data_IF_957807924991
#
_entry.id   IF_957807924991
#
_cell.length_a   1.000
_cell.length_b   1.000
_cell.length_c   1.000
_cell.angle_alpha   90.00
_cell.angle_beta   90.00
_cell.angle_gamma   90.00
#
_symmetry.space_group_name_H-M   'P 1'
#
loop_
_entity.id
_entity.type
_entity.pdbx_description
1 polymer ?
#
# COMPACT_ATOMS: atom_id res chain seq x y z
N UNK A 1 -4.34 -1.67 -3.25
CA UNK A 1 -4.57 -0.10 -2.41
C UNK A 1 -2.79 -0.10 -3.00
N UNK A 2 -2.32 1.17 -4.25
CA UNK A 2 -1.35 1.59 -4.78
C UNK A 2 -1.22 2.72 -4.05
N UNK A 3 -0.19 2.36 -3.89
CA UNK A 3 0.66 4.25 -3.56
C UNK A 3 2.54 4.86 -3.62
N UNK A 4 2.64 5.79 -3.11
CA UNK A 4 3.88 6.19 -3.42
C UNK A 4 4.50 6.14 -2.33
N UNK A 5 5.61 6.33 -2.30
CA UNK A 5 6.13 6.69 -0.32
C UNK A 5 5.56 8.00 0.04
N UNK A 6 5.06 7.34 1.48
CA UNK A 6 4.99 9.00 2.50
C UNK A 6 3.57 9.58 2.52
N UNK A 7 2.21 8.44 1.69
CA UNK A 7 1.10 8.68 1.50
C UNK A 7 0.55 8.68 2.57
N UNK A 8 0.89 8.05 3.73
CA UNK A 8 -0.35 7.23 4.70
C UNK A 8 -0.36 6.31 4.03
N UNK A 9 -0.23 5.11 3.48
CA UNK A 9 -0.40 4.18 3.21
C UNK A 9 -0.54 3.01 4.04
N UNK A 10 0.64 3.29 5.00
CA UNK A 10 0.73 2.47 6.48
C UNK A 10 -0.64 2.43 7.14
N UNK A 11 -0.93 3.63 7.47
CA UNK A 11 -2.40 3.68 8.08
C UNK A 11 -3.23 3.19 7.84
N UNK A 12 -4.01 3.63 6.21
CA UNK A 12 -4.71 3.10 5.92
C UNK A 12 -4.49 1.35 6.56
N UNK A 13 -3.59 0.92 5.89
CA UNK A 13 -2.85 -0.49 6.01
C UNK A 13 -3.75 -0.89 7.54
N UNK A 14 -3.72 -0.14 8.77
CA UNK A 14 -3.63 -0.36 10.01
C UNK A 14 -5.34 -0.40 9.91
N UNK A 15 -5.80 0.56 9.35
CA UNK A 15 -7.79 0.76 9.29
C UNK A 15 -8.17 -0.17 8.73
N UNK A 16 -7.37 -1.13 7.39
CA UNK A 16 -8.18 -2.07 6.93
C UNK A 16 -8.16 -3.34 7.32
N UNK A 17 -6.90 -3.68 8.88
CA UNK A 17 -6.54 -4.39 9.42
C UNK A 17 -7.24 -4.83 10.65
N UNK A 18 -7.83 -3.39 10.80
CA UNK A 18 -9.21 -3.51 12.29
C UNK A 18 -10.41 -3.99 11.74
N UNK A 19 -10.54 -4.21 10.34
CA UNK A 19 -11.97 -5.08 9.68
C UNK A 19 -12.43 -5.95 10.52
N UNK A 20 -13.25 -6.64 10.72
CA UNK A 20 -13.39 -8.16 11.16
C UNK A 20 -12.95 -8.97 10.13
N UNK A 21 -13.43 -8.64 8.94
CA UNK A 21 -13.33 -9.97 8.04
C UNK A 21 -11.95 -9.31 7.19
N UNK A 22 -11.29 -9.14 7.64
CA UNK A 22 -10.25 -8.04 6.95
C UNK A 22 -8.52 -9.38 6.77
N UNK A 23 -7.80 -9.52 6.19
CA UNK A 23 -6.59 -9.78 6.23
C UNK A 23 -5.91 -9.31 5.08
N UNK A 24 -4.13 -8.61 5.56
CA UNK A 24 -3.49 -7.17 5.11
C UNK A 24 -2.11 -7.92 4.87
N UNK A 25 -1.81 -7.61 4.09
CA UNK A 25 -0.23 -7.90 3.62
C UNK A 25 0.65 -6.26 3.25
N UNK A 26 1.56 -6.71 3.56
CA UNK A 26 3.08 -5.31 3.77
C UNK A 26 3.99 -5.20 2.82
N UNK A 27 3.31 -4.47 1.80
CA UNK A 27 4.36 -3.95 0.81
C UNK A 27 5.11 -5.18 0.23
N UNK A 28 4.27 -6.32 -0.96
CA UNK A 28 4.16 -7.94 -0.64
C UNK A 28 5.90 -8.01 -1.63
N UNK A 29 5.99 -6.15 -2.53
CA UNK A 29 7.22 -6.70 -3.63
C UNK A 29 8.25 -6.29 -3.43
N UNK A 30 8.63 -5.77 -2.27
CA UNK A 30 9.47 -5.01 -1.62
C UNK A 30 10.85 -5.64 -1.61
N UNK A 31 10.89 -7.30 -1.35
CA UNK A 31 12.17 -8.13 -1.48
C UNK A 31 12.21 -8.24 -2.92
N UNK A 32 11.67 -8.50 -3.62
CA UNK A 32 11.78 -8.54 -5.16
C UNK A 32 12.70 -7.40 -5.78
N UNK A 33 12.25 -6.27 -5.19
CA UNK A 33 12.27 -4.97 -6.06
C UNK A 33 14.14 -4.67 -5.54
N UNK A 34 14.07 -4.86 -3.84
CA UNK A 34 15.31 -4.37 -3.29
C UNK A 34 16.52 -5.73 -4.63
N UNK A 35 15.90 -6.91 -4.75
CA UNK A 35 17.10 -7.73 -5.00
C UNK A 35 17.44 -7.17 -6.55
N UNK A 36 15.90 -7.14 -7.47
CA UNK A 36 16.44 -6.37 -8.53
C UNK A 36 17.06 -5.23 -9.08
N UNK A 37 16.93 -4.22 -8.48
CA UNK A 37 17.45 -3.15 -8.38
C UNK A 37 18.87 -2.93 -8.04
N UNK A 38 19.03 -3.93 -6.37
CA UNK A 38 20.30 -3.42 -6.12
C UNK A 38 20.62 -2.35 -5.23
N UNK A 39 19.50 -1.30 -4.73
CA UNK A 39 19.58 0.04 -3.87
C UNK A 39 20.03 -0.48 -2.52
N UNK A 40 20.67 0.23 -2.04
CA UNK A 40 20.97 0.61 -0.84
C UNK A 40 19.79 0.82 0.23
N UNK A 41 19.37 -0.18 0.92
CA UNK A 41 18.06 0.47 1.86
C UNK A 41 18.56 -0.06 3.29
N UNK A 42 17.79 0.36 4.32
CA UNK A 42 18.33 -0.36 5.57
C UNK A 42 17.49 -1.81 5.85
N UNK A 43 17.95 -2.59 5.87
CA UNK A 43 17.67 -3.83 6.35
C UNK A 43 17.44 -4.77 4.93
N UNK A 44 18.28 -3.94 3.93
CA UNK A 44 17.97 -4.75 2.71
C UNK A 44 17.88 -6.46 2.51
N UNK A 45 19.49 -6.62 3.12
CA UNK A 45 19.82 -7.97 2.84
C UNK A 45 18.79 -9.06 3.96
N UNK A 46 18.67 -8.30 5.23
CA UNK A 46 17.48 -9.11 5.79
C UNK A 46 16.25 -8.83 5.09
N UNK A 47 15.73 -8.42 4.55
CA UNK A 47 14.22 -8.57 3.76
C UNK A 47 14.55 -9.41 2.52
N UNK A 48 15.61 -9.27 1.95
CA UNK A 48 15.60 -10.41 0.87
C UNK A 48 15.87 -11.92 1.15
N UNK A 49 16.55 -11.99 2.45
CA UNK A 49 16.76 -13.33 3.10
C UNK A 49 15.50 -13.88 4.07
N UNK A 50 14.50 -12.61 4.47
CA UNK A 50 13.57 -13.04 5.34
C UNK A 50 12.11 -13.32 4.06
N UNK A 51 11.77 -12.97 2.92
CA UNK A 51 10.82 -12.54 2.01
C UNK A 51 11.08 -13.40 0.84
N UNK A 52 10.04 -13.62 0.59
CA UNK A 52 10.09 -14.58 -1.60
C UNK A 52 10.36 -13.10 -1.90
N UNK A 53 11.56 -13.66 -3.27
CA UNK A 53 12.09 -12.48 -3.89
C UNK A 53 11.71 -13.11 -5.06
N UNK A 54 10.82 -13.71 -5.76
CA UNK A 54 10.46 -14.00 -6.49
C UNK A 54 8.88 -13.91 -7.02
N UNK A 55 8.87 -12.33 -7.48
CA UNK A 55 7.49 -11.83 -7.60
C UNK A 55 6.60 -12.86 -8.58
N UNK A 56 6.71 -13.82 -8.96
CA UNK A 56 5.28 -14.76 -9.68
C UNK A 56 4.72 -15.08 -8.54
N UNK A 57 5.60 -16.22 -7.47
CA UNK A 57 4.88 -16.75 -6.66
C UNK A 57 4.55 -15.73 -5.48
N UNK A 58 5.00 -14.99 -5.09
CA UNK A 58 4.46 -13.26 -4.55
C UNK A 58 2.57 -13.35 -5.22
N UNK A 59 2.71 -12.32 -6.35
CA UNK A 59 1.47 -12.45 -7.02
C UNK A 59 0.48 -13.59 -6.61
N UNK A 60 1.09 -15.26 -6.73
CA UNK A 60 0.17 -15.67 -6.45
C UNK A 60 -0.37 -15.94 -5.37
N UNK A 61 0.57 -15.59 -4.44
CA UNK A 61 0.11 -15.70 -3.32
C UNK A 61 -1.24 -14.35 -2.61
N UNK A 62 -1.14 -13.40 -3.34
CA UNK A 62 -2.03 -12.48 -3.79
C UNK A 62 -3.73 -12.92 -3.99
N UNK A 63 -3.80 -13.59 -4.80
CA UNK A 63 -4.95 -14.65 -5.58
C UNK A 63 -4.87 -15.79 -4.64
N UNK A 64 -4.52 -16.04 -3.58
CA UNK A 64 -4.85 -17.03 -2.89
C UNK A 64 -6.37 -17.10 -2.53
N UNK A 65 -7.04 -18.49 -2.23
CA UNK A 65 -8.58 -18.58 -1.16
C UNK A 65 -8.18 -17.74 -0.15
N UNK A 66 -9.17 -16.87 0.43
CA UNK A 66 -8.97 -16.26 1.97
C UNK A 66 -8.90 -17.24 3.19
N UNK A 67 -8.68 -17.38 4.15
CA UNK A 67 -9.74 -18.16 5.11
C UNK A 67 -10.98 -17.95 5.27
N UNK A 68 -11.56 -19.23 6.11
CA UNK A 68 -13.13 -19.17 6.47
C UNK A 68 -13.39 -17.50 7.41
N UNK A 69 -14.66 -17.23 6.34
CA UNK A 69 -14.84 -15.87 7.63
C UNK A 69 -14.22 -14.24 7.11
N UNK A 70 -13.17 -14.93 6.26
CA UNK A 70 -12.65 -13.66 5.65
C UNK A 70 -12.67 -13.20 3.95
N UNK A 71 -13.51 -12.07 3.95
CA UNK A 71 -13.81 -11.52 2.11
C UNK A 71 -12.82 -10.34 2.18
N UNK A 72 -12.06 -9.63 3.03
CA UNK A 72 -11.24 -9.09 2.09
C UNK A 72 -9.61 -9.70 2.56
N UNK A 73 -8.83 -9.56 1.59
CA UNK A 73 -7.44 -9.45 1.22
C UNK A 73 -7.25 -7.99 0.41
N UNK A 74 -6.24 -6.89 1.95
CA UNK A 74 -5.89 -5.49 1.49
C UNK A 74 -4.66 -5.91 1.29
N UNK A 75 -4.07 -5.32 0.29
CA UNK A 75 -2.35 -5.33 -0.28
C UNK A 75 -2.04 -3.91 -0.62
N UNK A 76 -1.25 -3.01 0.63
CA UNK A 76 -0.09 -2.24 0.68
C UNK A 76 0.63 -2.06 -0.25
N UNK A 77 0.65 -1.80 -1.66
CA UNK A 77 1.29 -1.64 -2.52
C UNK A 77 2.45 -0.37 -2.47
N UNK A 78 3.12 -0.64 -2.26
CA UNK A 78 4.19 0.64 -3.25
C UNK A 78 4.84 1.03 -4.94
N UNK A 79 4.02 1.75 -5.42
CA UNK A 79 3.62 1.41 -6.82
C UNK A 79 5.20 1.39 -7.64
N UNK A 80 6.71 1.93 -6.96
CA UNK A 80 7.35 1.93 -8.05
C UNK A 80 8.47 0.75 -7.54
N UNK A 81 7.94 -0.36 -6.38
CA UNK A 81 8.08 -1.69 -6.23
C UNK A 81 7.53 -2.67 -7.70
N UNK A 82 6.38 -2.07 -8.13
CA UNK A 82 6.10 -2.76 -9.78
C UNK A 82 6.91 -2.53 -10.83
N UNK A 83 7.95 -3.32 -11.19
CA UNK A 83 9.35 -3.28 -11.81
C UNK A 83 8.53 -3.53 -13.61
N UNK A 84 8.90 -3.18 -14.83
CA UNK A 84 8.13 -3.28 -15.88
C UNK A 84 8.76 -4.97 -16.57
N UNK A 85 9.35 -5.52 -15.64
CA UNK A 85 10.01 -6.80 -15.90
C UNK A 85 8.32 -7.90 -14.94
N UNK A 86 7.76 -7.62 -14.51
CA UNK A 86 6.92 -8.19 -13.80
C UNK A 86 5.41 -8.28 -14.82
N UNK A 87 5.30 -7.40 -15.69
CA UNK A 87 4.10 -7.50 -16.68
C UNK A 87 3.05 -7.05 -15.99
N UNK A 88 1.68 -7.18 -16.60
CA UNK A 88 0.38 -6.40 -15.91
C UNK A 88 -0.65 -7.39 -15.50
N UNK A 89 -0.32 -8.83 -15.90
CA UNK A 89 -1.70 -10.03 -16.01
C UNK A 89 -2.31 -9.88 -14.68
N UNK A 90 -1.17 -9.88 -13.80
CA UNK A 90 -1.54 -10.83 -12.67
C UNK A 90 -2.56 -9.50 -11.78
N UNK A 91 -2.47 -8.37 -12.20
CA UNK A 91 -3.28 -7.11 -11.83
C UNK A 91 -4.76 -8.06 -12.32
N UNK A 92 -5.29 -8.63 -13.28
CA UNK A 92 -6.24 -9.23 -13.55
C UNK A 92 -7.43 -9.62 -12.21
N UNK A 93 -8.37 -9.34 -12.19
CA UNK A 93 -8.96 -10.05 -11.00
C UNK A 93 -9.15 -9.33 -9.71
N UNK A 94 -8.22 -8.19 -9.44
CA UNK A 94 -8.43 -7.54 -8.44
C UNK A 94 -8.86 -6.18 -8.11
N UNK A 95 -9.10 -6.10 -7.39
CA UNK A 95 -10.12 -4.79 -6.87
C UNK A 95 -8.94 -3.66 -6.54
N UNK A 96 -8.54 -2.54 -7.54
CA UNK A 96 -7.52 -1.23 -7.62
C UNK A 96 -8.38 -0.22 -6.67
N UNK A 97 -7.17 0.54 -6.14
CA UNK A 97 -7.66 1.46 -5.43
C UNK A 97 -6.26 2.24 -5.36
N UNK A 98 -5.90 3.33 -5.26
CA UNK A 98 -5.05 4.41 -5.40
C UNK A 98 -5.26 5.66 -4.55
N UNK A 99 -4.36 5.59 -3.67
CA UNK A 99 -3.51 6.49 -2.60
C UNK A 99 -2.98 7.94 -2.76
N UNK A 100 -3.08 9.14 -3.01
CA UNK A 100 -2.58 9.95 -3.37
C UNK A 100 -2.41 11.34 -2.60
N UNK A 101 -1.39 11.77 -2.08
CA UNK A 101 -1.12 13.04 -1.52
C UNK A 101 -0.52 14.21 -2.72
N UNK A 102 -0.47 15.68 -1.79
CA UNK A 102 0.19 16.73 -2.67
C UNK A 102 1.23 16.35 -2.91
N UNK A 103 1.99 16.34 -4.41
CA UNK A 103 3.47 16.08 -4.91
C UNK A 103 3.90 16.84 -3.86
N UNK A 104 3.81 18.16 -3.61
CA UNK A 104 4.91 19.17 -3.01
C UNK A 104 5.27 18.51 -1.38
N UNK A 105 4.25 18.04 -0.97
CA UNK A 105 4.26 17.34 0.55
C UNK A 105 4.64 16.19 0.11
N UNK A 106 5.21 15.33 -0.44
CA UNK A 106 5.21 14.03 -0.41
C UNK A 106 7.04 14.26 -0.73
N UNK A 107 6.80 15.31 -1.81
CA UNK A 107 8.72 15.50 -2.47
C UNK A 107 9.00 15.98 -1.06
N UNK A 108 8.65 17.22 -0.05
CA UNK A 108 9.41 17.32 0.51
C UNK A 108 9.49 16.57 1.74
N UNK A 109 8.55 15.42 2.02
CA UNK A 109 9.05 14.38 3.10
C UNK A 109 9.69 13.72 2.62
N UNK A 110 9.92 13.12 1.22
CA UNK A 110 11.10 12.03 1.12
C UNK A 110 11.96 12.95 0.68
N UNK A 111 12.90 14.13 0.50
CA UNK A 111 14.21 14.92 0.45
C UNK A 111 14.57 14.66 1.70
N UNK A 112 13.57 14.89 2.56
CA UNK A 112 14.33 14.74 4.12
C UNK A 112 14.72 13.38 4.07
N UNK A 113 14.65 12.31 3.50
CA UNK A 113 15.62 10.85 3.96
C UNK A 113 15.90 10.11 2.68
N UNK A 114 16.08 10.72 1.38
CA UNK A 114 16.91 10.52 0.04
C UNK A 114 17.77 11.89 0.04
N UNK A 115 19.00 11.22 -0.82
CA UNK A 115 20.12 12.41 -0.85
C UNK A 115 20.10 12.95 -2.11
N UNK A 116 19.11 11.85 -2.96
CA UNK A 116 19.16 12.31 -4.19
C UNK A 116 17.53 11.21 -4.62
N UNK A 117 16.12 12.28 -4.89
CA UNK A 117 15.05 11.83 -5.84
C UNK A 117 14.46 12.21 -7.06
N UNK A 118 14.18 11.03 -7.62
CA UNK A 118 14.07 10.52 -8.85
C UNK A 118 12.48 10.58 -8.77
N UNK A 119 11.53 11.03 -10.22
CA UNK A 119 10.12 10.65 -10.15
C UNK A 119 9.95 9.56 -9.59
N UNK A 120 11.11 8.43 -10.33
CA UNK A 120 10.46 6.66 -10.17
C UNK A 120 10.56 6.47 -8.88
N UNK A 121 11.33 7.18 -8.14
CA UNK A 121 10.97 7.03 -6.50
C UNK A 121 9.94 7.70 -5.68
N UNK A 122 9.09 8.51 -6.90
CA UNK A 122 7.72 8.91 -6.25
C UNK A 122 6.63 7.82 -6.42
N UNK A 123 6.75 6.28 -7.20
CA UNK A 123 5.69 5.97 -7.66
C UNK A 123 4.96 6.12 -8.84
N UNK A 124 4.69 7.55 -8.74
CA UNK A 124 3.67 7.97 -9.47
C UNK A 124 3.75 7.71 -10.90
N UNK A 125 4.84 8.14 -11.58
CA UNK A 125 4.58 7.17 -12.80
C UNK A 125 4.27 5.90 -13.00
N UNK A 126 4.21 5.12 -12.23
CA UNK A 126 3.89 3.63 -11.51
C UNK A 126 2.46 3.92 -11.58
N UNK A 127 2.04 4.51 -10.68
CA UNK A 127 0.32 4.71 -9.80
C UNK A 127 -0.21 5.16 -12.17
N UNK A 128 0.48 5.78 -12.18
CA UNK A 128 -0.49 6.40 -13.46
C UNK A 128 -0.68 5.52 -14.70
N UNK A 129 0.59 4.51 -15.04
CA UNK A 129 0.49 3.53 -15.65
C UNK A 129 -0.39 2.64 -15.48
N UNK A 130 -1.08 2.04 -14.07
CA UNK A 130 -1.53 0.69 -14.17
C UNK A 130 -3.18 1.68 -13.67
N UNK A 131 -3.26 3.16 -13.59
CA UNK A 131 -4.50 3.65 -13.25
C UNK A 131 -5.23 3.57 -14.69
N UNK A 132 -4.27 4.18 -15.81
CA UNK A 132 -4.58 4.15 -16.97
C UNK A 132 -4.93 2.35 -18.04
N UNK A 133 -3.83 1.34 -17.33
CA UNK A 133 -4.50 0.18 -17.83
C UNK A 133 -5.59 -0.27 -17.13
N UNK A 134 -5.66 -0.17 -16.18
CA UNK A 134 -7.12 -1.00 -14.90
C UNK A 134 -8.16 0.11 -15.71
N UNK A 135 -8.28 1.32 -16.09
CA UNK A 135 -9.54 2.14 -16.28
C UNK A 135 -9.86 1.33 -17.97
N UNK A 136 -9.17 1.53 -18.50
CA UNK A 136 -8.76 0.94 -20.20
C UNK A 136 -9.32 -0.27 -20.52
N UNK A 137 -9.36 -1.53 -19.28
CA UNK A 137 -9.45 -2.92 -19.52
C UNK A 137 -11.20 -3.00 -18.59
N UNK A 138 -11.32 -2.43 -17.63
CA UNK A 138 -12.55 -2.38 -16.69
C UNK A 138 -13.42 -1.21 -17.39
N UNK A 139 -13.14 -0.94 -17.70
CA UNK A 139 -14.50 0.35 -18.77
C UNK A 139 -15.20 1.51 -17.13
N UNK A 140 -13.93 1.50 -16.17
CA UNK A 140 -14.64 2.54 -15.05
C UNK A 140 -13.07 2.57 -14.70
N UNK A 141 -13.17 3.83 -14.14
CA UNK A 141 -11.62 4.95 -13.60
C UNK A 141 -12.26 4.39 -12.11
N UNK A 142 -10.92 3.59 -11.09
CA UNK A 142 -10.54 2.98 -10.12
C UNK A 142 -10.73 4.04 -8.82
N UNK A 143 -11.01 3.44 -8.08
CA UNK A 143 -11.06 4.51 -6.61
C UNK A 143 -9.82 5.38 -7.01
N UNK A 144 -10.48 6.39 -6.28
CA UNK A 144 -8.71 7.69 -5.72
C UNK A 144 -9.35 7.78 -4.55
N UNK A 145 -8.51 8.15 -3.93
CA UNK A 145 -8.46 8.54 -2.14
C UNK A 145 -7.14 9.44 -2.10
N UNK A 146 -7.15 10.82 -1.99
CA UNK A 146 -6.61 11.45 -1.08
C UNK A 146 -6.15 12.00 0.04
N UNK A 147 -4.76 11.63 0.49
CA UNK A 147 -4.41 11.32 2.14
C UNK A 147 -5.09 12.75 3.03
N UNK A 148 -4.68 14.01 2.62
CA UNK A 148 -4.81 15.26 3.33
C UNK A 148 -6.94 15.30 3.43
N UNK A 149 -7.47 14.91 2.65
CA UNK A 149 -8.73 14.59 2.64
C UNK A 149 -9.21 13.49 3.75
N UNK A 150 -9.18 12.26 3.24
CA UNK A 150 -8.52 11.74 4.76
C UNK A 150 -8.10 11.67 5.96
N UNK A 151 -7.47 12.80 6.19
CA UNK A 151 -6.99 13.22 7.59
C UNK A 151 -7.67 14.04 8.16
N UNK A 152 -8.85 14.97 7.28
CA UNK A 152 -9.72 15.83 7.40
C UNK A 152 -11.03 15.16 7.59
N UNK A 153 -11.28 13.77 6.94
CA UNK A 153 -12.42 13.67 7.51
C UNK A 153 -12.05 11.91 7.17
N UNK A 154 -11.72 11.11 8.15
CA UNK A 154 -11.54 9.74 8.14
C UNK A 154 -12.45 8.99 7.60
N UNK A 155 -14.13 8.98 8.53
CA UNK A 155 -15.09 9.02 8.65
C UNK A 155 -15.87 8.66 6.97
N UNK A 156 -15.78 9.71 6.43
CA UNK A 156 -16.53 9.61 5.01
C UNK A 156 -15.98 9.37 4.23
N UNK A 157 -14.41 9.53 3.98
CA UNK A 157 -13.33 9.38 3.19
C UNK A 157 -13.51 7.44 3.11
N UNK A 158 -13.42 6.97 4.38
CA UNK A 158 -12.92 5.39 4.38
C UNK A 158 -14.57 4.68 4.21
N UNK A 159 -16.01 5.45 4.07
CA UNK A 159 -17.02 5.13 3.60
C UNK A 159 -17.34 5.52 2.70
N UNK A 160 -16.89 6.33 1.32
CA UNK A 160 -16.66 6.94 0.08
C UNK A 160 -15.78 5.41 -0.50
N UNK A 161 -14.98 5.23 0.09
CA UNK A 161 -13.85 4.16 -0.40
C UNK A 161 -14.26 2.91 -0.25
N UNK A 162 -14.93 2.29 0.73
CA UNK A 162 -15.64 1.45 0.74
C UNK A 162 -16.81 1.22 -0.15
N UNK A 163 -17.23 2.07 -0.48
CA UNK A 163 -18.51 2.33 -1.65
C UNK A 163 -18.06 1.82 -2.64
N UNK A 164 -17.10 2.58 -3.06
CA UNK A 164 -16.48 2.62 -4.22
C UNK A 164 -15.74 1.39 -4.45
N UNK A 165 -15.17 0.44 -3.89
CA UNK A 165 -14.40 -0.70 -3.40
C UNK A 165 -15.65 -2.04 -3.47
N UNK A 166 -16.61 -1.58 -3.47
CA UNK A 166 -18.03 -2.54 -2.92
C UNK A 166 -18.05 -2.95 -1.86
N UNK A 167 -17.23 -2.90 -0.92
CA UNK A 167 -17.70 -3.39 0.39
C UNK A 167 -18.21 -2.42 1.56
N UNK A 168 -18.89 -3.11 2.60
CA UNK A 168 -19.12 -2.54 3.86
C UNK A 168 -18.10 -2.29 4.77
N UNK A 169 -18.46 -0.49 5.01
CA UNK A 169 -17.84 0.03 6.47
C UNK A 169 -17.84 -0.30 7.07
N UNK A 170 -16.66 -0.65 7.70
CA UNK A 170 -17.37 -1.09 9.36
C UNK A 170 -16.35 0.11 10.46
N UNK A 171 -16.97 0.84 11.72
CA UNK A 171 -16.41 1.75 11.91
C UNK A 171 -14.99 1.41 12.92
N UNK A 172 -14.33 0.05 13.28
CA UNK A 172 -13.31 -0.26 13.46
C UNK A 172 -12.03 0.19 12.59
N UNK A 173 -13.01 0.56 11.50
CA UNK A 173 -11.77 1.34 10.80
C UNK A 173 -10.94 2.29 11.24
N UNK A 174 -11.85 3.20 12.01
CA UNK A 174 -11.24 4.35 12.44
C UNK A 174 -9.95 4.72 13.50
N UNK A 175 -10.62 3.25 13.92
CA UNK A 175 -9.32 3.35 15.62
C UNK A 175 -8.45 1.92 15.26
N UNK A 176 -7.43 2.18 16.08
CA UNK A 176 -6.91 0.85 15.93
C UNK A 176 -5.47 1.02 17.50
N UNK A 177 -5.17 -0.30 17.98
CA UNK A 177 -3.99 -0.06 18.96
C UNK A 177 -2.92 0.44 18.22
N UNK A 178 -2.56 1.12 19.14
CA UNK A 178 -0.82 1.58 19.24
C UNK A 178 0.38 0.39 19.23
N UNK A 179 1.52 0.16 18.78
CA UNK A 179 2.55 -0.63 18.42
C UNK A 179 2.60 -1.04 17.30
N UNK A 180 3.66 -2.23 17.32
CA UNK A 180 3.95 -2.64 16.13
C UNK A 180 3.04 -4.20 15.92
N UNK A 181 2.80 -4.50 14.47
CA UNK A 181 2.05 -5.44 14.41
C UNK A 181 2.77 -6.60 13.81
N UNK A 182 2.02 -7.99 14.00
CA UNK A 182 2.72 -9.18 13.10
C UNK A 182 2.47 -8.84 11.56
N UNK A 183 1.30 -8.10 11.02
CA UNK A 183 1.67 -7.64 9.78
C UNK A 183 2.64 -6.59 9.44
N UNK A 184 2.97 -5.98 10.23
CA UNK A 184 3.94 -5.32 9.76
C UNK A 184 5.28 -6.15 9.13
N UNK A 185 6.03 -5.79 8.03
CA UNK A 185 6.96 -6.23 6.94
C UNK A 185 7.88 -5.89 8.29
N UNK A 186 9.22 -6.52 8.49
CA UNK A 186 10.50 -6.12 9.07
C UNK A 186 11.05 -4.96 9.08
N UNK A 187 10.88 -4.10 7.90
CA UNK A 187 11.80 -2.87 7.68
C UNK A 187 10.48 -1.96 8.53
N UNK A 188 9.26 -2.81 9.44
CA UNK A 188 9.01 -1.57 10.27
C UNK A 188 9.71 -0.84 11.63
N UNK A 189 10.56 -1.53 11.54
CA UNK A 189 11.71 -0.90 12.60
C UNK A 189 12.56 0.51 12.34
N UNK A 190 12.42 0.55 10.72
CA UNK A 190 13.14 1.73 9.88
C UNK A 190 12.15 3.05 9.70
N UNK A 191 10.80 2.56 9.64
CA UNK A 191 9.77 3.44 9.03
C UNK A 191 8.80 3.60 9.69
N UNK A 192 8.16 2.66 10.54
CA UNK A 192 6.98 2.82 10.76
C UNK A 192 6.53 3.98 12.67
N UNK A 193 7.74 4.20 12.92
CA UNK A 193 7.81 4.86 14.38
C UNK A 193 6.41 5.89 14.11
N UNK A 194 6.33 6.59 13.70
CA UNK A 194 5.15 7.27 13.43
C UNK A 194 3.86 6.67 13.48
N UNK A 195 3.07 5.40 13.04
CA UNK A 195 2.59 4.85 13.15
C UNK A 195 1.95 3.90 14.09
N UNK A 196 3.35 3.32 14.30
CA UNK A 196 3.47 2.82 15.92
C UNK A 196 3.06 3.44 17.00
N UNK A 197 3.20 4.74 16.94
CA UNK A 197 2.37 5.39 17.83
C UNK A 197 1.20 6.29 17.65
N UNK A 198 0.60 5.98 16.70
CA UNK A 198 -0.89 6.77 16.37
C UNK A 198 -2.21 5.37 16.45
N UNK A 199 -3.22 5.90 16.71
CA UNK A 199 -4.52 4.78 17.08
C UNK A 199 -4.95 4.94 16.53
N UNK A 200 -5.38 5.94 15.32
CA UNK A 200 -6.10 6.69 14.46
C UNK A 200 -5.45 7.68 13.62
N UNK A 201 -6.27 8.29 12.52
CA UNK A 201 -6.20 9.24 11.59
C UNK A 201 -5.74 10.19 12.15
N UNK A 202 -4.81 11.05 12.52
CA UNK A 202 -4.42 12.39 13.15
C UNK A 202 -3.71 13.29 12.01
N UNK A 203 -3.78 14.54 12.23
CA UNK A 203 -3.10 15.60 11.49
C UNK A 203 -1.74 15.71 12.14
#
# INVERSE_FOLDING_TARGET
>A
MWSGPRNLSTALMRSFGNRSDTVVVDEPFYAHYLLATGLAHPGRDEVIAHHDVDWRRVANTLHAPLPAGVTVHYQKHMAHHLLPTMGGAWLDGLTHAFLLRNPEDMLRSLGNKLEEVRIEDTGLPQQLEIFEKITRESGHAPAVIDADDLLNDPQGMLQALCAAIGIPFEPAMLQWPAGRRATDGIWAKHWYDAVERSTRFVR
#
